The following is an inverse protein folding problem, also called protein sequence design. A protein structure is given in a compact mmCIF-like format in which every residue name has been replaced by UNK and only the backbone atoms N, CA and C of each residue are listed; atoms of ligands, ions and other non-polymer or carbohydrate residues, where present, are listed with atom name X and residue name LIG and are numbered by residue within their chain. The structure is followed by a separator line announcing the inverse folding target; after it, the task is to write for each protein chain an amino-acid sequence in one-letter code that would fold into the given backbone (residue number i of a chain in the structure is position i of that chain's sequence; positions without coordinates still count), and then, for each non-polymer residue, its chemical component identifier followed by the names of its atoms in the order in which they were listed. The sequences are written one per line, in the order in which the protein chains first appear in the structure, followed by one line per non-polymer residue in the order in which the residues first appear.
data_IF_815392127044
#
_entry.id   IF_815392127044
#
_cell.length_a   1.000
_cell.length_b   1.000
_cell.length_c   1.000
_cell.angle_alpha   90.00
_cell.angle_beta   90.00
_cell.angle_gamma   90.00
#
_symmetry.space_group_name_H-M   'P 1'
#
loop_
_entity.id
_entity.type
_entity.pdbx_description
1 polymer ?
#
# COMPACT_ATOMS: atom_id res chain seq x y z
N UNK A 1 9.49 20.84 -6.77
CA UNK A 1 7.98 20.35 -5.86
C UNK A 1 8.89 20.33 -4.88
N UNK A 2 7.89 20.50 -3.76
CA UNK A 2 8.60 20.00 -2.38
C UNK A 2 7.34 19.75 -1.79
N UNK A 3 7.17 19.10 -0.46
CA UNK A 3 6.17 19.08 0.49
C UNK A 3 5.94 20.66 1.30
N UNK A 4 6.52 21.45 0.94
CA UNK A 4 6.57 22.75 1.08
C UNK A 4 5.70 23.28 0.15
N UNK A 5 5.51 23.10 -0.89
CA UNK A 5 4.97 23.50 -1.66
C UNK A 5 3.07 23.29 -1.86
N UNK A 6 3.00 22.20 -1.34
CA UNK A 6 1.56 21.66 -1.16
C UNK A 6 0.78 22.52 -0.13
N UNK A 7 1.48 23.13 0.34
CA UNK A 7 1.08 23.91 1.95
C UNK A 7 -0.15 25.14 0.82
N UNK A 8 0.25 25.58 -0.05
CA UNK A 8 -0.83 26.65 -1.06
C UNK A 8 -1.76 26.16 -1.38
N UNK A 9 -1.86 24.61 -1.44
CA UNK A 9 -2.80 24.26 -2.04
C UNK A 9 -4.26 23.75 -1.03
N UNK A 10 -3.77 23.64 0.43
CA UNK A 10 -4.70 23.54 1.03
C UNK A 10 -6.09 24.20 1.06
N UNK A 11 -5.64 25.78 1.29
CA UNK A 11 -7.30 26.66 1.03
C UNK A 11 -7.69 26.99 -0.02
N UNK A 12 -7.38 26.32 -1.31
CA UNK A 12 -7.87 25.94 -2.65
C UNK A 12 -8.87 24.75 -2.39
N UNK A 13 -8.10 23.48 -1.76
CA UNK A 13 -8.89 22.50 -1.90
C UNK A 13 -10.32 22.51 -0.71
N UNK A 14 -10.20 23.20 0.35
CA UNK A 14 -11.25 23.74 0.91
C UNK A 14 -12.03 24.76 0.33
N UNK A 15 -11.31 25.62 -0.66
CA UNK A 15 -12.41 26.51 -1.30
C UNK A 15 -13.48 25.56 -1.98
N UNK A 16 -12.88 24.91 -2.73
CA UNK A 16 -13.52 23.95 -3.95
C UNK A 16 -14.69 23.12 -3.25
N UNK A 17 -14.29 22.48 -1.64
CA UNK A 17 -15.52 21.96 -0.76
C UNK A 17 -14.96 20.75 -0.49
N UNK A 18 -13.85 20.15 -1.17
CA UNK A 18 -13.22 18.64 -0.55
C UNK A 18 -12.73 18.45 1.16
N UNK A 19 -13.18 17.29 1.49
CA UNK A 19 -12.64 17.23 2.65
C UNK A 19 -11.67 16.19 2.81
N UNK A 20 -10.84 15.98 1.57
CA UNK A 20 -9.48 14.75 1.87
C UNK A 20 -8.47 15.26 0.63
N UNK A 21 -7.23 14.68 0.86
CA UNK A 21 -6.70 14.73 -0.11
C UNK A 21 -5.68 13.61 0.02
N UNK A 22 -5.87 13.11 -1.30
CA UNK A 22 -5.05 11.69 -1.51
C UNK A 22 -3.66 12.28 -2.45
N UNK A 23 -2.78 11.80 -2.03
CA UNK A 23 -1.40 11.80 -2.56
C UNK A 23 -0.89 10.34 -3.00
N UNK A 24 -0.29 10.47 -3.95
CA UNK A 24 0.31 9.59 -4.39
C UNK A 24 1.50 8.81 -3.88
N UNK A 25 2.10 7.84 -4.00
CA UNK A 25 2.74 6.93 -3.43
C UNK A 25 4.20 7.70 -2.62
N UNK A 26 4.83 8.18 -1.73
CA UNK A 26 5.53 9.06 -0.97
C UNK A 26 6.45 7.99 -0.43
N UNK A 27 5.98 7.24 -0.30
CA UNK A 27 7.51 6.16 0.05
C UNK A 27 8.35 6.11 -0.76
N UNK A 28 9.75 5.59 0.02
CA UNK A 28 11.13 6.04 -0.59
C UNK A 28 10.56 4.66 -1.78
N UNK A 29 11.90 5.26 -3.11
CA UNK A 29 11.54 4.80 -4.40
C UNK A 29 13.09 5.14 -4.67
N UNK A 30 13.76 3.87 -6.09
CA UNK A 30 14.62 4.09 -6.62
C UNK A 30 14.19 4.78 -7.59
N UNK A 31 13.03 4.47 -8.27
CA UNK A 31 13.14 4.90 -9.88
C UNK A 31 11.82 6.30 -9.82
N UNK A 32 12.08 7.22 -10.07
CA UNK A 32 11.54 8.41 -10.56
C UNK A 32 9.80 8.10 -11.18
N UNK A 33 10.20 7.36 -12.47
CA UNK A 33 8.86 7.25 -13.58
C UNK A 33 7.82 5.90 -12.78
N UNK A 34 8.68 5.11 -11.86
CA UNK A 34 7.76 4.58 -10.98
C UNK A 34 5.89 5.16 -10.26
N UNK A 35 6.57 6.36 -10.07
CA UNK A 35 5.43 7.64 -9.48
C UNK A 35 5.43 7.01 -7.72
N UNK A 36 6.34 6.51 -7.27
CA UNK A 36 6.65 5.82 -5.56
C UNK A 36 6.14 4.51 -5.97
N UNK A 37 5.27 3.91 -6.77
CA UNK A 37 4.74 2.07 -6.74
C UNK A 37 5.87 1.60 -6.83
N UNK A 38 6.99 1.58 -7.13
CA UNK A 38 8.24 0.81 -7.22
C UNK A 38 8.78 1.20 -5.46
N UNK A 39 8.61 0.43 -4.51
CA UNK A 39 8.57 1.27 -3.23
C UNK A 39 9.89 0.39 -2.38
N UNK A 40 11.04 0.93 -1.68
CA UNK A 40 11.92 0.43 -1.63
C UNK A 40 12.23 0.88 0.33
N UNK A 41 11.75 2.01 0.36
CA UNK A 41 11.80 2.34 2.03
C UNK A 41 10.33 2.49 2.51
N UNK A 42 9.43 1.34 3.20
CA UNK A 42 8.08 1.12 3.11
C UNK A 42 7.86 2.57 4.98
N UNK A 43 9.15 2.38 5.34
CA UNK A 43 8.92 3.36 6.64
C UNK A 43 9.46 4.66 6.09
N UNK A 44 9.86 4.99 5.49
CA UNK A 44 10.51 6.52 5.06
C UNK A 44 9.71 7.05 3.93
N UNK A 45 9.39 8.64 4.08
CA UNK A 45 8.82 9.28 2.94
C UNK A 45 9.85 9.42 1.97
N UNK A 46 9.93 9.64 0.62
CA UNK A 46 11.42 10.18 -0.18
C UNK A 46 11.46 11.33 0.15
N UNK A 47 12.74 11.40 0.47
CA UNK A 47 13.58 12.58 0.59
C UNK A 47 13.64 13.58 -0.84
N UNK A 48 13.11 13.35 -2.23
CA UNK A 48 12.52 13.81 -3.40
C UNK A 48 12.35 15.51 -2.82
N UNK A 49 10.87 15.38 -2.45
CA UNK A 49 10.50 16.41 -2.16
C UNK A 49 10.55 17.14 -0.54
N UNK A 50 11.56 16.67 0.03
CA UNK A 50 12.28 17.70 1.16
C UNK A 50 12.39 16.61 2.44
N UNK A 51 12.42 17.26 3.62
CA UNK A 51 12.52 16.62 4.97
C UNK A 51 11.07 16.03 5.40
N UNK A 52 11.11 15.26 6.06
CA UNK A 52 10.12 14.51 7.11
C UNK A 52 9.09 15.21 7.79
N UNK A 53 9.73 16.22 8.69
CA UNK A 53 8.90 17.49 8.92
C UNK A 53 7.91 18.42 8.15
N UNK A 54 8.55 18.06 7.25
CA UNK A 54 7.83 19.37 5.82
C UNK A 54 6.39 18.42 5.66
N UNK A 55 6.39 17.02 5.38
CA UNK A 55 5.30 16.65 4.87
C UNK A 55 4.44 17.01 6.75
N UNK A 56 4.64 16.12 7.48
CA UNK A 56 4.02 15.81 8.83
C UNK A 56 3.44 17.33 9.21
N UNK A 57 3.68 18.63 9.03
CA UNK A 57 3.37 20.07 8.43
C UNK A 57 2.35 19.91 7.86
N UNK A 58 2.15 19.54 6.40
CA UNK A 58 1.70 19.57 5.43
C UNK A 58 0.31 19.04 6.15
N UNK A 59 0.49 17.26 6.85
CA UNK A 59 -0.73 16.90 7.43
C UNK A 59 -1.41 17.62 8.49
N UNK A 60 -0.15 18.27 9.33
CA UNK A 60 -1.06 19.01 10.54
C UNK A 60 -1.90 20.28 10.24
N UNK A 61 -1.29 20.91 9.01
CA UNK A 61 -1.92 22.30 7.95
C UNK A 61 -3.29 21.97 7.74
N UNK A 62 -3.46 20.50 6.68
CA UNK A 62 -4.68 19.91 6.47
C UNK A 62 -5.42 19.79 7.62
N UNK A 63 -5.08 19.74 9.00
CA UNK A 63 -6.22 19.08 9.76
C UNK A 63 -6.69 20.55 10.44
N UNK A 64 -5.64 21.37 10.53
CA UNK A 64 -6.18 22.44 11.08
C UNK A 64 -7.31 23.00 10.01
N UNK A 65 -7.06 22.50 8.64
CA UNK A 65 -8.41 22.63 8.13
C UNK A 65 -9.64 22.50 7.73
N UNK A 66 -9.83 21.03 8.64
CA UNK A 66 -10.48 20.02 8.52
C UNK A 66 -10.45 19.12 7.14
N UNK A 67 -9.40 19.26 6.74
CA UNK A 67 -9.03 17.98 5.62
C UNK A 67 -8.19 17.00 5.98
N UNK A 68 -9.10 15.80 5.72
CA UNK A 68 -8.13 14.41 6.28
C UNK A 68 -6.65 14.19 4.48
N UNK A 69 -6.36 13.26 4.98
CA UNK A 69 -4.98 13.19 4.29
C UNK A 69 -4.57 11.51 4.22
N UNK A 70 -4.91 11.23 2.81
CA UNK A 70 -5.31 9.92 2.50
C UNK A 70 -3.60 9.47 1.74
N UNK A 71 -2.92 8.57 1.56
CA UNK A 71 -1.89 7.87 1.31
C UNK A 71 -1.74 6.49 0.50
N UNK A 72 -1.35 6.58 -0.77
CA UNK A 72 -1.96 5.68 -1.35
C UNK A 72 -0.18 4.66 -1.42
N UNK A 73 -0.51 3.43 -1.15
CA UNK A 73 0.45 2.67 -1.43
C UNK A 73 0.24 0.77 -1.84
N UNK A 74 1.38 0.78 -2.37
CA UNK A 74 1.56 -0.40 -3.52
C UNK A 74 2.06 -1.74 -2.47
N UNK A 75 1.20 -2.62 -1.97
CA UNK A 75 1.32 -3.74 -0.99
C UNK A 75 1.26 -5.16 -1.46
N UNK A 76 0.80 -5.24 -2.62
CA UNK A 76 0.97 -6.41 -3.39
C UNK A 76 2.68 -6.54 -4.04
N UNK A 77 3.41 -5.75 -4.37
CA UNK A 77 4.70 -5.79 -4.67
C UNK A 77 5.90 -4.54 -4.22
N UNK A 78 6.94 -5.06 -4.66
CA UNK A 78 8.33 -4.12 -3.76
C UNK A 78 9.06 -4.59 -5.36
N UNK A 79 10.20 -3.31 -5.69
CA UNK A 79 11.34 -3.63 -6.29
C UNK A 79 12.16 -4.24 -5.99
N UNK A 80 13.33 -5.09 -6.85
CA UNK A 80 14.20 -5.83 -7.02
C UNK A 80 15.59 -5.56 -6.31
N UNK A 81 15.48 -4.35 -6.25
CA UNK A 81 17.02 -3.50 -5.84
C UNK A 81 17.89 -4.27 -5.00
N UNK A 82 19.25 -4.51 -5.21
CA UNK A 82 19.96 -5.32 -4.06
C UNK A 82 20.04 -4.19 -2.86
N UNK A 83 20.15 -3.60 -2.69
CA UNK A 83 19.85 -2.92 -1.36
C UNK A 83 18.61 -2.81 -0.60
N UNK A 84 17.71 -3.10 -1.54
CA UNK A 84 16.13 -3.24 -0.77
C UNK A 84 16.17 -4.55 -0.10
N UNK A 85 14.70 -5.19 -0.51
CA UNK A 85 14.08 -6.31 0.53
C UNK A 85 14.70 -7.43 -0.61
N UNK A 86 14.49 -7.41 -1.84
CA UNK A 86 14.38 -8.52 -2.67
C UNK A 86 16.19 -9.49 -1.86
N UNK A 87 15.44 -10.39 -2.50
CA UNK A 87 16.43 -11.61 -1.74
C UNK A 87 17.58 -10.96 -0.70
N UNK A 88 16.78 -10.76 0.88
CA UNK A 88 17.27 -9.42 1.61
C UNK A 88 18.59 -10.24 2.65
N UNK A 89 18.64 -11.58 2.55
CA UNK A 89 19.76 -12.37 3.10
C UNK A 89 20.16 -13.34 2.28
N UNK A 90 20.38 -13.13 0.70
CA UNK A 90 20.27 -14.34 -0.12
C UNK A 90 19.10 -15.17 -0.20
N UNK A 91 18.09 -15.51 0.81
CA UNK A 91 16.76 -16.27 0.21
C UNK A 91 15.56 -15.68 0.17
N UNK A 92 14.82 -16.10 0.03
CA UNK A 92 13.17 -15.69 -0.26
C UNK A 92 12.54 -15.27 1.39
N UNK A 93 12.94 -14.24 1.42
CA UNK A 93 12.07 -13.52 2.93
C UNK A 93 11.33 -12.71 2.71
N UNK A 94 10.88 -11.60 2.13
CA UNK A 94 9.71 -11.21 1.54
C UNK A 94 8.78 -11.73 0.53
N UNK A 95 9.48 -12.11 -0.52
CA UNK A 95 8.78 -12.67 -1.40
C UNK A 95 8.69 -14.39 -1.29
N UNK A 96 7.95 -14.74 -2.24
CA UNK A 96 7.34 -16.14 -2.46
C UNK A 96 8.51 -16.79 -2.69
N UNK A 97 8.76 -18.17 -2.20
CA UNK A 97 10.12 -18.84 -2.94
C UNK A 97 9.70 -19.57 -4.23
N UNK A 98 8.33 -19.53 -4.11
CA UNK A 98 8.13 -19.95 -5.84
C UNK A 98 8.02 -19.16 -6.89
N UNK A 99 8.88 -19.15 -7.56
CA UNK A 99 9.07 -18.06 -8.60
C UNK A 99 8.16 -17.48 -9.59
N UNK A 100 7.27 -18.24 -9.84
CA UNK A 100 6.05 -18.32 -10.53
C UNK A 100 5.03 -17.42 -9.69
N UNK A 101 5.00 -17.29 -8.52
CA UNK A 101 4.06 -16.73 -7.29
C UNK A 101 5.12 -15.48 -7.34
N UNK A 102 6.77 -15.32 -7.32
CA UNK A 102 7.20 -14.16 -6.81
C UNK A 102 7.64 -13.67 -7.88
N UNK A 103 7.22 -13.55 -9.41
CA UNK A 103 7.88 -12.54 -10.25
C UNK A 103 6.88 -11.79 -10.93
N UNK A 104 6.89 -10.72 -10.60
CA UNK A 104 5.32 -9.87 -11.47
C UNK A 104 6.12 -9.44 -12.97
N UNK A 105 6.10 -10.31 -13.27
CA UNK A 105 6.49 -10.23 -14.82
C UNK A 105 6.15 -8.63 -15.71
N UNK A 106 4.55 -8.05 -15.51
CA UNK A 106 4.12 -6.84 -16.19
C UNK A 106 4.92 -5.74 -15.55
N UNK A 107 5.24 -5.80 -13.99
CA UNK A 107 5.88 -4.33 -13.58
C UNK A 107 7.13 -4.70 -12.99
N UNK A 108 7.97 -6.14 -13.38
CA UNK A 108 9.40 -6.00 -13.27
C UNK A 108 9.86 -6.22 -11.86
N UNK A 109 8.68 -6.20 -10.73
CA UNK A 109 8.76 -6.27 -9.53
C UNK A 109 8.97 -7.71 -9.07
N UNK A 110 8.72 -7.92 -7.67
CA UNK A 110 8.77 -9.01 -6.69
C UNK A 110 7.04 -9.06 -6.04
N UNK A 111 6.69 -9.86 -5.81
CA UNK A 111 5.16 -10.09 -5.19
C UNK A 111 5.55 -10.59 -3.50
N UNK A 112 5.29 -9.61 -3.08
CA UNK A 112 5.04 -9.91 -1.05
C UNK A 112 4.43 -11.39 -0.83
N UNK A 113 5.09 -12.36 -0.16
CA UNK A 113 4.35 -13.79 -0.11
C UNK A 113 3.82 -12.82 1.05
N UNK A 114 2.32 -13.08 0.31
CA UNK A 114 1.16 -12.64 1.92
C UNK A 114 0.68 -13.96 2.54
N UNK A 115 1.24 -15.22 2.52
CA UNK A 115 1.35 -16.22 3.43
C UNK A 115 1.77 -16.22 4.56
N UNK A 116 3.38 -15.68 4.88
CA UNK A 116 4.16 -15.18 5.57
C UNK A 116 3.49 -14.69 6.70
N UNK A 117 3.45 -14.92 8.05
CA UNK A 117 3.23 -14.32 9.22
C UNK A 117 4.14 -12.96 9.49
N UNK A 118 5.52 -13.08 9.02
CA UNK A 118 6.10 -11.95 9.09
C UNK A 118 6.29 -10.79 8.25
N UNK A 119 5.89 -11.30 6.69
CA UNK A 119 5.22 -10.42 5.97
C UNK A 119 4.34 -9.67 6.30
N UNK A 120 3.41 -10.17 6.88
CA UNK A 120 2.02 -9.58 7.32
C UNK A 120 2.57 -8.84 8.44
N UNK A 121 3.41 -9.30 9.12
CA UNK A 121 3.41 -8.37 10.51
C UNK A 121 4.01 -7.33 9.81
N UNK A 122 4.89 -7.17 9.25
CA UNK A 122 5.91 -5.92 8.46
C UNK A 122 5.26 -4.89 8.24
N UNK A 123 3.91 -5.04 6.72
CA UNK A 123 3.25 -4.42 6.17
C UNK A 123 1.95 -3.88 7.10
N UNK A 124 1.97 -4.93 7.95
CA UNK A 124 0.57 -4.23 8.96
C UNK A 124 0.84 -3.64 9.75
N UNK A 125 2.19 -3.13 10.26
CA UNK A 125 2.85 -2.06 11.19
C UNK A 125 3.56 -0.89 10.29
N UNK A 126 3.08 -1.35 9.55
CA UNK A 126 3.49 -0.35 8.46
C UNK A 126 2.77 0.59 8.15
N UNK A 127 1.55 0.22 8.02
CA UNK A 127 0.18 0.75 8.32
C UNK A 127 -0.05 1.53 9.44
N UNK A 128 0.16 0.62 10.56
CA UNK A 128 -0.20 1.81 11.76
C UNK A 128 0.93 2.54 11.65
N UNK A 129 2.30 2.11 11.64
CA UNK A 129 3.02 3.28 11.51
C UNK A 129 3.16 4.66 10.80
N UNK A 130 2.24 4.59 9.89
CA UNK A 130 1.80 5.75 9.75
C UNK A 130 0.89 6.69 9.92
N UNK A 131 -0.05 5.83 10.36
CA UNK A 131 -1.33 6.41 11.10
C UNK A 131 -0.80 6.86 12.24
N UNK A 132 0.04 6.35 13.18
CA UNK A 132 0.54 6.86 14.53
C UNK A 132 1.57 8.38 14.60
N UNK A 133 2.37 7.67 13.40
CA UNK A 133 3.90 8.80 13.38
C UNK A 133 2.96 9.78 12.47
N UNK A 134 2.25 10.07 11.33
CA UNK A 134 2.36 11.05 10.52
C UNK A 134 0.72 11.57 10.96
N UNK A 135 0.22 10.49 11.56
CA UNK A 135 -1.29 11.22 11.65
C UNK A 135 -2.22 11.06 10.41
N UNK A 136 -2.02 10.15 9.76
CA UNK A 136 -2.82 10.45 8.13
C UNK A 136 -4.12 9.70 8.55
N UNK A 137 -4.98 10.03 8.01
CA UNK A 137 -6.54 9.63 7.67
C UNK A 137 -6.69 8.32 7.17
N UNK A 138 -6.26 7.75 6.04
CA UNK A 138 -6.37 6.77 5.37
C UNK A 138 -5.32 6.02 4.32
N UNK A 139 -5.83 5.25 4.27
CA UNK A 139 -4.92 4.81 2.83
C UNK A 139 -5.82 4.02 1.83
N UNK A 140 -5.01 4.46 0.87
CA UNK A 140 -5.36 4.02 -0.79
C UNK A 140 -4.71 2.42 -1.18
N UNK A 141 -5.02 1.22 -2.01
CA UNK A 141 -4.25 0.15 -1.53
C UNK A 141 -4.33 0.22 -2.79
N UNK A 142 -3.11 0.47 -3.87
CA UNK A 142 -2.82 -0.04 -4.95
C UNK A 142 -3.22 -1.48 -5.50
N UNK A 143 -3.49 -1.43 -6.19
CA UNK A 143 -3.58 -2.72 -7.49
C UNK A 143 -4.22 -4.07 -6.53
N UNK A 144 -5.21 -4.17 -5.85
CA UNK A 144 -5.98 -4.56 -5.41
C UNK A 144 -6.29 -6.33 -5.94
N UNK A 145 -6.88 -5.95 -7.38
CA UNK A 145 -6.86 -6.56 -8.33
C UNK A 145 -5.76 -7.69 -8.20
N UNK A 146 -4.79 -7.52 -8.70
CA UNK A 146 -3.36 -8.33 -8.39
C UNK A 146 -3.28 -9.07 -7.47
N UNK A 147 -3.67 -8.20 -6.30
CA UNK A 147 -3.33 -9.08 -5.04
C UNK A 147 -4.50 -10.80 -4.50
N UNK A 148 -5.72 -10.27 -5.24
CA UNK A 148 -7.01 -11.09 -5.00
C UNK A 148 -6.83 -12.26 -6.10
N UNK A 149 -6.30 -12.23 -7.41
CA UNK A 149 -6.05 -12.81 -8.65
C UNK A 149 -4.21 -13.75 -8.72
N UNK A 150 -4.36 -14.94 -8.79
CA UNK A 150 -3.26 -15.98 -8.79
C UNK A 150 -2.99 -15.77 -10.26
N UNK A 151 -3.87 -15.36 -11.38
CA UNK A 151 -3.39 -15.23 -12.85
C UNK A 151 -3.70 -13.51 -12.97
N UNK A 152 -3.70 -13.11 -12.70
CA UNK A 152 -3.51 -11.60 -12.85
C UNK A 152 -2.94 -11.07 -13.60
N UNK A 153 -1.17 -11.43 -13.39
CA UNK A 153 -0.64 -11.34 -14.26
C UNK A 153 0.21 -12.19 -15.38
N UNK A 154 0.32 -11.51 -16.60
CA UNK A 154 1.05 -12.43 -17.53
C UNK A 154 2.17 -13.19 -17.04
N UNK A 155 1.95 -14.21 -17.60
CA UNK A 155 2.80 -15.25 -16.69
C UNK A 155 2.25 -16.61 -16.97
N UNK A 156 3.19 -18.07 -16.57
CA UNK A 156 2.41 -18.95 -15.51
C UNK A 156 1.80 -18.43 -14.29
N UNK A 157 0.73 -19.26 -13.92
CA UNK A 157 0.10 -19.57 -12.50
C UNK A 157 -0.60 -20.83 -12.15
N UNK A 158 -0.58 -21.06 -10.97
CA UNK A 158 -0.95 -22.41 -10.61
C UNK A 158 -1.92 -22.14 -9.56
N UNK A 159 -3.71 -22.76 -9.84
CA UNK A 159 -4.79 -23.02 -8.99
C UNK A 159 -4.13 -22.98 -7.53
N UNK A 160 -4.93 -22.14 -6.95
CA UNK A 160 -5.24 -22.35 -5.19
C UNK A 160 -5.07 -24.00 -4.86
N UNK A 161 -5.52 -24.31 -3.33
CA UNK A 161 -5.61 -25.60 -2.71
C UNK A 161 -7.08 -26.34 -3.36
N UNK A 162 -8.00 -25.16 -3.69
CA UNK A 162 -9.07 -25.47 -4.33
C UNK A 162 -9.88 -25.52 -5.66
N UNK A 163 -8.32 -25.28 -6.69
CA UNK A 163 -8.56 -25.53 -7.92
C UNK A 163 -8.77 -24.04 -8.65
N UNK A 164 -9.40 -22.74 -7.53
CA UNK A 164 -9.80 -21.66 -8.25
C UNK A 164 -8.41 -20.43 -8.58
N UNK A 165 -8.66 -19.25 -8.75
CA UNK A 165 -7.53 -18.41 -8.88
C UNK A 165 -7.52 -17.49 -8.35
N UNK A 166 -8.04 -17.24 -7.29
CA UNK A 166 -8.33 -16.71 -5.85
C UNK A 166 -6.94 -16.81 -5.01
N UNK A 167 -6.30 -15.61 -4.50
CA UNK A 167 -5.05 -15.74 -3.86
C UNK A 167 -6.01 -15.81 -2.29
N UNK A 168 -5.89 -16.62 -1.77
CA UNK A 168 -6.22 -16.85 -0.65
C UNK A 168 -5.73 -16.70 0.49
N UNK A 169 -4.38 -16.41 0.67
CA UNK A 169 -3.09 -15.88 1.58
C UNK A 169 -3.79 -14.31 1.18
N UNK A 170 -3.66 -13.47 0.26
CA UNK A 170 -3.41 -12.33 0.31
C UNK A 170 -4.78 -11.56 0.87
N UNK A 171 -6.20 -12.79 0.29
CA UNK A 171 -7.35 -12.48 0.77
C UNK A 171 -7.33 -12.48 2.39
N UNK A 172 -6.91 -13.35 3.30
CA UNK A 172 -6.76 -13.30 4.45
C UNK A 172 -6.16 -11.95 4.97
N UNK A 173 -4.88 -11.72 4.29
CA UNK A 173 -4.07 -10.21 4.61
C UNK A 173 -4.83 -9.49 4.55
N UNK A 174 -5.59 -9.07 3.73
CA UNK A 174 -6.56 -7.81 3.58
C UNK A 174 -7.38 -7.62 4.73
N UNK A 175 -8.41 -8.90 4.76
CA UNK A 175 -8.98 -9.15 5.66
C UNK A 175 -8.41 -8.74 7.07
N UNK A 176 -6.74 -9.34 7.42
CA UNK A 176 -6.20 -9.31 8.37
C UNK A 176 -5.83 -7.55 8.81
N UNK A 177 -5.41 -7.35 7.69
CA UNK A 177 -5.21 -5.82 7.44
C UNK A 177 -6.19 -4.79 8.11
N UNK A 178 -7.91 -4.95 7.85
CA UNK A 178 -8.46 -3.72 7.94
C UNK A 178 -9.12 -4.15 9.37
N UNK A 179 -9.00 -5.60 9.89
CA UNK A 179 -9.29 -5.87 11.12
C UNK A 179 -8.31 -5.13 12.69
N UNK A 180 -7.28 -4.96 11.76
CA UNK A 180 -6.33 -4.72 12.82
C UNK A 180 -6.38 -3.10 12.53
N UNK A 181 -6.59 -2.19 11.48
CA UNK A 181 -6.59 -0.90 11.35
C UNK A 181 -7.92 -0.29 11.98
N UNK A 182 -9.07 -0.75 11.71
CA UNK A 182 -10.22 -0.62 12.37
C UNK A 182 -10.52 -0.84 13.86
N UNK A 183 -9.30 -1.61 14.70
CA UNK A 183 -9.30 -2.30 15.96
C UNK A 183 -8.19 -1.17 16.64
N UNK A 184 -7.44 -0.43 15.62
CA UNK A 184 -6.24 -0.08 16.45
C UNK A 184 -6.44 1.74 16.07
N UNK A 185 -6.79 2.34 15.00
CA UNK A 185 -7.10 3.77 14.45
C UNK A 185 -8.36 3.98 14.67
N UNK A 186 -8.57 5.31 15.13
CA UNK A 186 -10.15 6.25 15.18
C UNK A 186 -10.50 6.36 13.66
N UNK A 187 -11.61 5.91 13.49
CA UNK A 187 -12.30 6.48 11.94
C UNK A 187 -11.10 6.24 10.58
N UNK A 188 -10.39 4.99 11.09
CA UNK A 188 -9.63 5.00 9.58
C UNK A 188 -10.48 5.16 8.11
N UNK A 189 -9.61 5.72 7.34
CA UNK A 189 -10.35 5.37 5.68
C UNK A 189 -9.15 4.23 5.24
N UNK A 190 -10.14 3.07 4.50
CA UNK A 190 -9.17 2.50 4.02
C UNK A 190 -9.87 1.85 2.14
N UNK A 191 -9.21 2.01 1.33
CA UNK A 191 -9.51 2.22 0.08
C UNK A 191 -9.43 1.30 -0.94
N UNK A 192 -9.90 0.58 -1.61
CA UNK A 192 -8.89 -0.69 -2.71
C UNK A 192 -9.30 -0.08 -3.98
N UNK A 193 -8.23 -0.36 -4.31
CA UNK A 193 -8.45 0.11 -6.14
C UNK A 193 -8.69 -1.25 -7.00
N UNK A 194 -9.53 -1.67 -7.04
CA UNK A 194 -10.08 -2.91 -7.54
C UNK A 194 -10.93 -2.69 -8.69
N UNK A 195 -10.39 -2.86 -9.99
CA UNK A 195 -10.78 -2.95 -11.33
C UNK A 195 -11.70 -4.10 -11.49
N UNK A 196 -12.14 -5.12 -10.84
CA UNK A 196 -12.44 -6.20 -11.69
C UNK A 196 -14.12 -6.24 -11.04
N UNK A 197 -14.79 -7.40 -11.27
CA UNK A 197 -16.11 -8.13 -10.70
C UNK A 197 -15.96 -8.25 -9.23
N UNK A 198 -14.69 -8.10 -8.44
CA UNK A 198 -14.73 -8.70 -7.06
C UNK A 198 -15.90 -8.52 -6.25
N UNK A 199 -17.00 -9.68 -6.19
CA UNK A 199 -18.17 -9.40 -5.19
C UNK A 199 -17.50 -9.13 -3.55
N UNK A 200 -18.10 -7.92 -3.17
CA UNK A 200 -18.18 -7.87 -1.32
C UNK A 200 -16.55 -7.09 -0.98
N UNK A 201 -15.83 -6.44 -2.00
CA UNK A 201 -14.57 -5.93 -1.63
C UNK A 201 -14.63 -4.45 -0.57
N UNK A 202 -15.85 -3.74 -0.18
CA UNK A 202 -16.13 -2.81 0.36
C UNK A 202 -17.46 -3.57 1.41
N UNK A 203 -17.51 -5.26 1.48
CA UNK A 203 -17.99 -5.93 2.55
C UNK A 203 -17.76 -6.21 3.91
N UNK A 204 -18.31 -6.17 4.94
CA UNK A 204 -17.72 -6.66 6.14
C UNK A 204 -16.87 -7.97 6.23
N UNK A 205 -15.73 -7.60 6.33
CA UNK A 205 -14.54 -8.99 6.74
C UNK A 205 -14.97 -10.35 6.53
N UNK A 206 -16.22 -10.59 8.02
CA UNK A 206 -16.70 -11.51 8.17
C UNK A 206 -17.82 -12.14 7.33
N UNK A 207 -18.03 -11.34 6.06
CA UNK A 207 -19.08 -11.98 5.31
C UNK A 207 -18.70 -12.78 4.04
N UNK A 208 -17.34 -13.34 4.23
CA UNK A 208 -16.84 -14.08 2.95
C UNK A 208 -16.72 -13.10 1.63
N UNK A 209 -16.81 -12.32 1.74
CA UNK A 209 -15.93 -11.03 0.24
C UNK A 209 -14.46 -10.96 0.45
#
# INVERSE_FOLDING_TARGET
FTYKDLYEMIDYVKDMGYTHIEILPITEHPLDESWGYQTIGYYSPTSRYGDTTDLMKFIDRCHEKEIGVILDFAYSHFCKDDHGLYKFDGTSQYEYEDETKAENIGWGTAHFDLGKPEVNSFLISNVLYWFNEYHIDGIRVDAVSSMLYLDYDIGEWRPNQYGGRENLEAIAFLKKLNEVVYTKVSNPIIIAEESTAWQGVTGPTYTGA
#
